data_IF_660253825230
#
_entry.id   IF_660253825230
#
_cell.length_a   1.000
_cell.length_b   1.000
_cell.length_c   1.000
_cell.angle_alpha   90.00
_cell.angle_beta   90.00
_cell.angle_gamma   90.00
#
_symmetry.space_group_name_H-M   'P 1'
#
loop_
_entity.id
_entity.type
_entity.pdbx_description
1 polymer ?
#
# COMPACT_ATOMS: atom_id res chain seq x y z
N UNK A 1 -54.08 -20.37 1.90
CA UNK A 1 -53.75 -20.89 0.95
C UNK A 1 -52.51 -20.48 -0.17
N UNK A 2 -51.42 -20.81 0.31
CA UNK A 2 -50.08 -20.33 0.14
C UNK A 2 -50.14 -20.44 -1.51
N UNK A 3 -49.71 -19.35 -2.43
CA UNK A 3 -49.29 -19.76 -4.02
C UNK A 3 -47.90 -19.76 -4.05
N UNK A 4 -47.60 -21.17 -3.99
CA UNK A 4 -45.89 -21.08 -4.63
C UNK A 4 -45.95 -20.70 -5.75
N UNK A 5 -45.28 -19.41 -6.22
CA UNK A 5 -44.87 -19.44 -7.93
C UNK A 5 -43.92 -20.14 -8.13
N UNK A 6 -44.16 -21.33 -9.40
CA UNK A 6 -43.38 -22.06 -10.13
C UNK A 6 -42.52 -20.76 -10.63
N UNK A 7 -41.23 -20.86 -10.35
CA UNK A 7 -40.18 -20.17 -11.47
C UNK A 7 -39.66 -21.05 -12.26
N UNK A 8 -39.66 -19.59 -13.51
CA UNK A 8 -39.45 -20.25 -14.61
C UNK A 8 -37.95 -20.83 -14.93
N UNK A 9 -37.11 -21.61 -15.25
CA UNK A 9 -36.20 -21.89 -15.74
C UNK A 9 -35.68 -20.62 -16.44
N UNK A 10 -36.28 -20.07 -17.17
CA UNK A 10 -35.77 -19.04 -18.15
C UNK A 10 -35.87 -18.24 -17.45
N UNK A 11 -36.72 -17.84 -16.75
CA UNK A 11 -36.45 -16.04 -15.68
C UNK A 11 -35.19 -16.49 -14.77
N UNK A 12 -34.89 -17.82 -14.17
CA UNK A 12 -33.55 -17.45 -13.97
C UNK A 12 -32.18 -17.41 -15.01
N UNK A 13 -32.59 -17.83 -15.86
CA UNK A 13 -31.47 -18.00 -16.91
C UNK A 13 -31.45 -16.58 -17.81
N UNK A 14 -32.43 -15.52 -18.09
CA UNK A 14 -31.79 -14.45 -18.67
C UNK A 14 -31.40 -13.61 -17.35
N UNK A 15 -31.97 -13.90 -16.08
CA UNK A 15 -30.83 -12.93 -15.05
C UNK A 15 -29.25 -12.84 -15.02
N UNK A 16 -28.80 -14.37 -14.87
CA UNK A 16 -28.13 -14.49 -14.69
C UNK A 16 -26.98 -14.01 -16.02
N UNK A 17 -27.53 -14.71 -17.45
CA UNK A 17 -27.04 -13.63 -18.10
C UNK A 17 -26.91 -12.40 -18.56
N UNK A 18 -27.72 -11.17 -18.01
CA UNK A 18 -27.51 -9.99 -18.08
C UNK A 18 -26.55 -9.62 -16.84
N UNK A 19 -26.45 -10.31 -15.66
CA UNK A 19 -25.55 -10.09 -14.56
C UNK A 19 -24.29 -10.58 -15.67
N UNK A 20 -24.18 -11.86 -15.96
CA UNK A 20 -22.67 -11.74 -16.14
C UNK A 20 -22.21 -10.67 -17.57
N UNK A 21 -22.92 -10.41 -18.22
CA UNK A 21 -22.62 -9.29 -19.61
C UNK A 21 -22.34 -8.05 -18.85
N UNK A 22 -22.99 -7.65 -17.68
CA UNK A 22 -22.63 -6.65 -16.49
C UNK A 22 -21.05 -6.35 -15.90
N UNK A 23 -20.69 -7.82 -14.84
CA UNK A 23 -20.16 -7.96 -14.61
C UNK A 23 -18.58 -7.96 -15.53
N UNK A 24 -18.57 -8.72 -16.83
CA UNK A 24 -17.06 -9.20 -17.57
C UNK A 24 -17.15 -7.53 -18.11
N UNK A 25 -17.57 -6.90 -18.00
CA UNK A 25 -17.28 -5.10 -17.91
C UNK A 25 -16.42 -4.54 -16.68
N UNK A 26 -17.07 -4.97 -15.43
CA UNK A 26 -16.75 -4.68 -14.08
C UNK A 26 -15.60 -5.35 -13.54
N UNK A 27 -15.27 -6.64 -13.97
CA UNK A 27 -13.89 -6.98 -13.43
C UNK A 27 -12.68 -6.50 -13.83
N UNK A 28 -12.73 -6.34 -15.05
CA UNK A 28 -11.65 -5.41 -15.65
C UNK A 28 -11.03 -4.12 -14.92
N UNK A 29 -12.50 -3.66 -14.40
CA UNK A 29 -12.47 -1.90 -14.45
C UNK A 29 -11.93 -2.16 -12.89
N UNK A 30 -12.60 -2.58 -12.23
CA UNK A 30 -12.12 -3.44 -10.62
C UNK A 30 -11.06 -3.75 -10.89
N UNK A 31 -10.20 -4.88 -11.30
CA UNK A 31 -8.83 -4.96 -11.42
C UNK A 31 -7.82 -3.82 -11.31
N UNK A 32 -8.39 -2.54 -12.43
CA UNK A 32 -7.19 -1.39 -12.94
C UNK A 32 -7.97 -0.83 -11.99
N UNK A 33 -9.19 -0.16 -11.20
CA UNK A 33 -8.91 0.47 -10.55
C UNK A 33 -7.91 0.40 -8.57
N UNK A 34 -8.36 -1.08 -8.60
CA UNK A 34 -7.65 -1.40 -7.55
C UNK A 34 -5.77 -1.40 -7.26
N UNK A 35 -5.63 -1.79 -8.81
CA UNK A 35 -3.83 -1.54 -8.69
C UNK A 35 -3.12 0.18 -8.80
N UNK A 36 -4.70 0.89 -9.21
CA UNK A 36 -4.47 2.32 -9.20
C UNK A 36 -4.57 2.81 -7.69
N UNK A 37 -4.96 2.24 -6.65
CA UNK A 37 -5.63 2.63 -5.35
C UNK A 37 -3.81 2.23 -5.07
N UNK A 38 -3.49 0.96 -5.43
CA UNK A 38 -2.01 0.75 -4.63
C UNK A 38 -0.62 1.53 -4.69
N UNK A 39 -1.10 1.76 -6.35
CA UNK A 39 -0.11 2.81 -6.36
C UNK A 39 -0.22 4.47 -5.89
N UNK A 40 -1.51 4.73 -5.42
CA UNK A 40 -1.55 5.86 -4.76
C UNK A 40 -0.79 5.68 -3.55
N UNK A 41 -1.29 4.67 -2.99
CA UNK A 41 -0.97 4.31 -1.54
C UNK A 41 0.41 4.28 -1.33
N UNK A 42 1.10 3.46 -1.96
CA UNK A 42 2.77 3.62 -2.61
C UNK A 42 3.20 4.88 -2.39
N UNK A 43 2.56 5.31 -3.20
CA UNK A 43 2.98 6.92 -3.49
C UNK A 43 3.10 7.87 -2.35
N UNK A 44 1.78 7.89 -1.52
CA UNK A 44 1.80 8.47 -0.48
C UNK A 44 2.60 8.21 0.59
N UNK A 45 3.07 6.92 0.79
CA UNK A 45 3.95 6.47 1.66
C UNK A 45 5.17 6.93 1.53
N UNK A 46 5.95 7.01 0.25
CA UNK A 46 6.97 7.46 0.20
C UNK A 46 7.37 8.65 0.10
N UNK A 47 6.01 9.63 -0.17
CA UNK A 47 6.07 10.94 -0.15
C UNK A 47 6.20 11.43 1.41
N UNK A 48 5.52 10.54 2.28
CA UNK A 48 5.86 10.59 3.91
C UNK A 48 7.18 10.24 4.64
N UNK A 49 7.84 8.87 3.62
CA UNK A 49 9.58 8.93 4.00
C UNK A 49 9.72 9.92 3.69
N UNK A 50 9.72 10.63 2.67
CA UNK A 50 10.67 11.65 2.16
C UNK A 50 10.86 13.10 2.69
N UNK A 51 9.47 13.15 3.74
CA UNK A 51 9.10 14.13 4.55
C UNK A 51 9.47 14.12 5.78
N UNK A 52 9.57 12.67 6.34
CA UNK A 52 10.13 12.19 7.46
C UNK A 52 11.36 12.41 7.60
N UNK A 53 12.56 12.26 6.12
CA UNK A 53 13.63 11.92 6.13
C UNK A 53 14.43 13.67 6.21
N UNK A 54 13.84 14.56 5.47
CA UNK A 54 13.41 15.93 5.55
C UNK A 54 13.99 16.21 7.06
N UNK A 55 12.81 15.96 7.69
CA UNK A 55 12.42 16.57 9.37
C UNK A 55 13.41 15.71 9.80
N UNK A 56 13.81 14.78 10.00
CA UNK A 56 15.11 13.63 10.85
C UNK A 56 16.28 14.86 10.48
N UNK A 57 16.53 15.16 9.10
CA UNK A 57 18.21 16.30 8.91
C UNK A 57 18.13 17.09 9.51
N UNK A 58 16.97 17.74 9.80
CA UNK A 58 16.55 19.38 10.29
C UNK A 58 16.84 19.23 11.71
N UNK A 59 16.26 17.92 12.69
CA UNK A 59 16.62 17.78 13.96
C UNK A 59 17.87 17.57 14.45
N UNK A 60 18.69 16.80 13.34
CA UNK A 60 20.05 16.46 13.32
C UNK A 60 21.17 17.12 12.63
N UNK A 61 20.91 18.62 12.47
CA UNK A 61 22.19 18.77 11.79
C UNK A 61 22.38 18.18 10.74
N UNK A 62 21.40 18.59 9.35
CA UNK A 62 21.64 18.31 8.09
C UNK A 62 22.32 16.89 7.85
N UNK A 63 21.79 15.95 9.05
CA UNK A 63 22.64 14.46 8.70
C UNK A 63 21.23 13.53 8.44
N UNK A 64 21.42 13.14 7.24
CA UNK A 64 20.62 12.14 6.26
C UNK A 64 20.72 10.60 7.42
N UNK A 65 19.58 9.86 7.36
CA UNK A 65 19.51 8.64 8.59
C UNK A 65 20.94 7.87 7.27
N UNK A 66 21.31 6.95 8.27
CA UNK A 66 21.88 6.35 8.01
C UNK A 66 21.92 4.66 7.64
N UNK A 67 21.96 4.47 6.63
CA UNK A 67 22.44 3.23 6.06
C UNK A 67 23.65 2.48 6.32
N UNK A 68 23.58 2.04 7.22
CA UNK A 68 25.35 1.30 7.50
C UNK A 68 25.74 0.19 6.39
N UNK A 69 26.74 1.11 5.82
CA UNK A 69 27.44 0.78 4.84
C UNK A 69 28.16 0.04 5.08
N UNK A 70 28.76 -1.46 5.42
CA UNK A 70 29.26 -2.51 6.15
C UNK A 70 30.69 -2.14 5.16
N UNK A 71 31.30 -1.62 4.79
CA UNK A 71 32.78 -0.94 3.99
C UNK A 71 33.63 -2.22 4.95
N UNK A 72 33.79 -3.44 4.85
CA UNK A 72 34.59 -4.71 5.20
C UNK A 72 35.81 -3.85 5.58
N UNK A 73 36.77 -2.46 5.42
CA UNK A 73 38.29 -2.39 5.85
C UNK A 73 38.23 -0.82 6.34
N UNK A 74 36.98 -0.43 7.13
CA UNK A 74 37.22 1.31 8.08
C UNK A 74 37.49 0.85 9.51
N UNK A 75 38.54 1.19 10.06
CA UNK A 75 38.92 0.81 11.20
C UNK A 75 38.03 1.97 12.18
N UNK A 76 36.93 1.70 12.47
CA UNK A 76 35.72 2.64 13.42
C UNK A 76 34.53 2.50 13.13
N UNK A 77 34.02 1.01 12.68
CA UNK A 77 32.33 0.94 13.05
C UNK A 77 32.20 0.27 14.86
N UNK A 78 31.29 1.81 14.79
CA UNK A 78 30.69 1.41 16.25
C UNK A 78 29.72 0.84 16.63
N UNK A 79 29.49 -1.21 16.99
CA UNK A 79 28.67 -1.41 17.43
C UNK A 79 28.27 -0.91 18.04
N UNK A 80 27.19 0.02 18.14
CA UNK A 80 26.14 1.23 18.69
C UNK A 80 24.83 1.01 17.81
N UNK A 81 23.86 0.27 17.83
CA UNK A 81 22.30 0.69 17.09
C UNK A 81 23.02 0.48 15.92
N UNK A 82 22.32 -0.70 15.49
CA UNK A 82 21.69 -1.36 14.29
C UNK A 82 20.04 -0.36 14.10
N UNK A 83 19.69 1.13 13.93
CA UNK A 83 18.85 1.57 13.71
C UNK A 83 18.83 1.60 12.16
N UNK A 84 17.45 0.86 11.51
CA UNK A 84 17.71 0.52 10.28
C UNK A 84 17.06 2.24 10.39
N UNK A 85 17.61 2.99 8.63
CA UNK A 85 16.73 4.08 8.32
C UNK A 85 15.80 4.26 8.58
N UNK A 86 14.82 3.32 8.27
CA UNK A 86 13.46 3.81 8.43
C UNK A 86 13.04 3.84 9.90
N UNK A 87 13.71 2.73 11.20
CA UNK A 87 13.87 3.35 12.26
C UNK A 87 13.94 4.92 13.22
N UNK A 88 14.86 5.38 12.14
CA UNK A 88 15.24 6.80 13.02
C UNK A 88 14.43 7.57 12.13
N UNK A 89 13.93 7.22 11.22
CA UNK A 89 12.56 8.38 10.58
C UNK A 89 11.18 7.85 11.09
N UNK A 90 11.22 7.02 12.03
CA UNK A 90 9.27 6.57 12.39
C UNK A 90 9.03 7.54 12.94
N UNK A 91 9.87 8.22 14.25
CA UNK A 91 8.67 9.17 14.55
C UNK A 91 8.17 10.66 13.54
N UNK A 92 8.99 10.69 12.70
CA UNK A 92 8.29 11.53 11.74
C UNK A 92 7.38 11.13 10.57
N UNK A 93 6.90 9.94 10.27
CA UNK A 93 6.32 9.49 9.91
C UNK A 93 4.80 9.15 10.33
N UNK A 94 3.85 9.91 9.70
CA UNK A 94 2.54 9.76 10.41
C UNK A 94 1.66 9.14 10.52
N UNK A 95 1.73 7.63 9.31
CA UNK A 95 0.83 6.76 9.09
C UNK A 95 1.87 5.29 9.13
N UNK A 96 1.35 4.63 9.80
CA UNK A 96 1.98 3.65 9.98
C UNK A 96 0.86 2.17 9.13
N UNK A 97 -0.35 2.87 8.19
CA UNK A 97 -1.08 1.56 7.76
C UNK A 97 -1.51 1.45 6.34
N UNK A 98 -0.33 0.86 5.61
CA UNK A 98 -1.15 0.25 4.29
C UNK A 98 -0.83 -1.46 4.71
#
# INVERSE_FOLDING_TARGET
MNRSRLFTLIELLVVIAIIAILASMLLPALAKAREKARQASCMSNLKQHGLGTLMYADDNGERLPCSIVMDAGSPGYVYGNRRYPQESIMPYVTDRNV
#
